data_IF_906939176967
#
_entry.id   IF_906939176967
#
_cell.length_a   1.000
_cell.length_b   1.000
_cell.length_c   1.000
_cell.angle_alpha   90.00
_cell.angle_beta   90.00
_cell.angle_gamma   90.00
#
_symmetry.space_group_name_H-M   'P 1'
#
loop_
_entity.id
_entity.type
_entity.pdbx_description
1 polymer ?
#
# COMPACT_ATOMS: atom_id res chain seq x y z
N UNK A 1 -6.58 36.17 2.91
CA UNK A 1 -6.18 35.28 4.01
C UNK A 1 -5.48 34.34 2.80
N UNK A 2 -4.10 34.26 3.31
CA UNK A 2 -3.44 33.60 2.89
C UNK A 2 -3.41 32.45 3.21
N UNK A 3 -3.60 31.18 2.54
CA UNK A 3 -3.63 30.08 2.71
C UNK A 3 -2.05 29.63 2.76
N UNK A 4 -1.59 28.64 3.93
CA UNK A 4 -0.19 28.54 5.04
C UNK A 4 0.37 27.92 3.89
N UNK A 5 1.46 28.06 3.48
CA UNK A 5 2.07 27.07 2.63
C UNK A 5 2.51 25.60 3.30
N UNK A 6 2.56 26.31 4.80
CA UNK A 6 2.56 24.57 5.13
C UNK A 6 1.69 23.79 5.03
N UNK A 7 0.79 24.03 5.27
CA UNK A 7 -0.47 22.81 4.95
C UNK A 7 -0.47 22.37 3.94
N UNK A 8 -0.37 22.95 3.19
CA UNK A 8 -0.20 22.31 1.79
C UNK A 8 1.09 21.44 1.66
N UNK A 9 1.49 21.93 2.51
CA UNK A 9 3.34 20.66 2.01
C UNK A 9 3.24 19.70 2.61
N UNK A 10 2.46 19.79 4.25
CA UNK A 10 2.01 18.44 5.09
C UNK A 10 1.24 17.61 4.32
N UNK A 11 0.39 18.01 4.12
CA UNK A 11 -0.73 17.08 3.32
C UNK A 11 -0.06 16.18 1.93
N UNK A 12 0.44 17.36 1.00
CA UNK A 12 1.21 16.61 -0.26
C UNK A 12 2.45 15.34 0.45
N UNK A 13 3.17 15.78 1.66
CA UNK A 13 4.31 15.08 1.95
C UNK A 13 3.57 13.31 2.98
N UNK A 14 2.72 13.85 3.51
CA UNK A 14 1.89 12.75 4.42
C UNK A 14 1.31 11.66 3.28
N UNK A 15 0.47 12.59 1.76
CA UNK A 15 -0.10 11.36 0.89
C UNK A 15 1.22 10.25 0.03
N UNK A 16 1.88 11.04 -0.15
CA UNK A 16 3.49 10.13 -0.85
C UNK A 16 4.38 9.37 0.11
N UNK A 17 4.12 9.40 1.33
CA UNK A 17 4.10 8.51 2.63
C UNK A 17 3.53 7.24 2.88
N UNK A 18 2.31 7.63 2.88
CA UNK A 18 1.00 6.42 2.78
C UNK A 18 1.33 5.36 1.59
N UNK A 19 1.80 6.54 0.58
CA UNK A 19 1.81 5.48 -1.03
C UNK A 19 2.59 4.28 -0.98
N UNK A 20 3.61 4.93 -0.75
CA UNK A 20 5.13 4.29 -0.58
C UNK A 20 5.01 3.18 0.57
N UNK A 21 4.41 3.32 1.56
CA UNK A 21 4.14 2.29 2.71
C UNK A 21 2.82 1.16 1.89
N UNK A 22 2.02 1.54 1.39
CA UNK A 22 0.73 0.83 0.56
C UNK A 22 1.65 -0.10 -0.66
N UNK A 23 2.46 0.21 -1.61
CA UNK A 23 3.48 -0.25 -2.02
C UNK A 23 4.40 -0.88 -1.56
N UNK A 24 4.65 -0.56 -0.19
CA UNK A 24 5.76 -1.23 0.33
C UNK A 24 5.11 -2.96 0.89
N UNK A 25 3.56 -2.51 1.55
CA UNK A 25 2.71 -3.85 1.71
C UNK A 25 2.56 -5.12 0.54
N UNK A 26 2.69 -4.71 -1.08
CA UNK A 26 2.27 -5.23 -1.98
C UNK A 26 3.45 -5.92 -2.37
N UNK A 27 4.45 -5.15 -2.26
CA UNK A 27 6.06 -6.24 -2.72
C UNK A 27 6.19 -7.34 -1.63
N UNK A 28 6.45 -6.60 -0.66
CA UNK A 28 6.64 -7.47 0.87
C UNK A 28 6.04 -8.96 0.71
N UNK A 29 4.27 -8.88 0.59
CA UNK A 29 3.41 -9.57 0.47
C UNK A 29 3.87 -10.70 -0.94
N UNK A 30 4.33 -10.27 -1.95
CA UNK A 30 4.61 -10.66 -3.12
C UNK A 30 5.91 -11.95 -2.89
N UNK A 31 7.23 -10.37 -2.33
CA UNK A 31 8.30 -11.28 -2.27
C UNK A 31 8.19 -12.36 -0.91
N UNK A 32 7.01 -12.28 -0.06
CA UNK A 32 7.07 -13.40 1.47
C UNK A 32 6.72 -14.71 0.78
N UNK A 33 5.68 -14.46 -0.37
CA UNK A 33 5.13 -15.41 -0.90
C UNK A 33 5.91 -16.36 -1.94
N UNK A 34 6.67 -15.76 -2.64
CA UNK A 34 7.51 -16.04 -3.91
C UNK A 34 9.12 -17.39 -3.18
N UNK A 35 9.50 -16.25 -1.95
CA UNK A 35 10.30 -17.06 -0.69
C UNK A 35 9.88 -18.06 -0.47
N UNK A 36 8.96 -18.10 -0.06
CA UNK A 36 8.23 -19.47 0.86
C UNK A 36 7.72 -20.34 0.22
N UNK A 37 7.22 -20.14 -0.98
CA UNK A 37 7.04 -20.83 -2.04
C UNK A 37 8.09 -21.81 -2.41
N UNK A 38 9.06 -21.41 -2.87
CA UNK A 38 10.53 -21.60 -3.42
C UNK A 38 11.42 -22.48 -2.23
N UNK A 39 11.22 -21.95 -0.79
CA UNK A 39 12.15 -22.65 -0.10
C UNK A 39 11.20 -23.75 0.85
N UNK A 40 9.53 -23.90 0.76
CA UNK A 40 9.15 -25.15 1.02
C UNK A 40 8.00 -25.50 0.04
N UNK A 41 8.12 -25.28 -1.15
CA UNK A 41 7.71 -26.38 -2.27
C UNK A 41 6.12 -26.15 -2.10
N UNK A 42 5.05 -24.68 -0.68
CA UNK A 42 4.16 -24.48 -1.12
C UNK A 42 3.68 -23.21 -2.00
N UNK A 43 3.15 -24.22 -3.30
CA UNK A 43 2.92 -23.10 -3.94
C UNK A 43 1.29 -23.10 -3.75
N UNK A 44 0.73 -24.45 -3.34
CA UNK A 44 -0.92 -24.52 -3.43
C UNK A 44 -1.35 -24.21 -1.93
N UNK A 45 -0.69 -23.77 -1.03
CA UNK A 45 -0.65 -23.52 0.53
C UNK A 45 -1.84 -22.59 1.26
N UNK A 46 -3.10 -23.06 1.35
CA UNK A 46 -4.21 -22.03 1.63
C UNK A 46 -4.00 -21.04 2.79
N UNK A 47 -2.94 -21.66 3.58
CA UNK A 47 -2.70 -20.84 4.81
C UNK A 47 -1.36 -19.29 4.30
N UNK A 48 -0.77 -20.12 3.73
CA UNK A 48 -0.08 -19.05 2.73
C UNK A 48 -0.60 -17.80 2.17
N UNK A 49 -1.70 -18.40 1.05
CA UNK A 49 -2.79 -17.64 0.26
C UNK A 49 -3.44 -16.55 1.06
N UNK A 50 -3.91 -17.01 2.42
CA UNK A 50 -4.89 -16.40 3.54
C UNK A 50 -3.71 -14.83 4.48
N UNK A 51 -2.51 -14.94 4.30
CA UNK A 51 -2.01 -14.22 4.90
C UNK A 51 -1.66 -13.22 3.88
N UNK A 52 -1.07 -13.61 2.38
CA UNK A 52 -1.06 -12.80 1.37
C UNK A 52 -1.98 -11.93 0.63
N UNK A 53 -2.97 -12.72 0.83
CA UNK A 53 -4.27 -11.68 0.19
C UNK A 53 -4.05 -10.81 0.97
N UNK A 54 -4.42 -11.18 2.11
CA UNK A 54 -4.55 -9.84 2.92
C UNK A 54 -3.98 -8.56 2.93
N UNK A 55 -2.25 -8.72 2.73
CA UNK A 55 -1.43 -7.68 2.41
C UNK A 55 -1.54 -7.24 1.41
N UNK A 56 -1.43 -7.93 0.28
CA UNK A 56 -1.74 -7.19 -0.98
C UNK A 56 -3.06 -6.42 -0.91
N UNK A 57 -4.15 -7.02 -0.68
CA UNK A 57 -5.66 -6.29 -0.77
C UNK A 57 -5.73 -4.77 -0.16
N UNK A 58 -4.46 -4.91 1.56
CA UNK A 58 -5.04 -3.80 2.11
C UNK A 58 -3.66 -2.98 1.75
N UNK A 59 -2.48 -3.71 0.68
CA UNK A 59 -1.58 -2.52 0.13
C UNK A 59 -2.41 -1.34 -0.82
N UNK A 60 -3.14 -2.90 -1.92
CA UNK A 60 -3.95 -1.78 -2.76
C UNK A 60 -4.94 -1.19 -2.46
N UNK A 61 -5.39 -1.20 -1.22
CA UNK A 61 -6.71 0.01 -0.92
C UNK A 61 -6.08 1.03 -0.29
N UNK A 62 -4.70 1.05 0.30
CA UNK A 62 -3.94 1.86 0.51
C UNK A 62 -3.72 2.73 0.07
N UNK A 63 -3.07 2.23 -1.44
CA UNK A 63 -2.95 2.92 -2.53
C UNK A 63 -4.16 4.13 -2.97
N UNK A 64 -5.13 3.17 -3.42
CA UNK A 64 -6.57 3.27 -4.16
C UNK A 64 -7.24 4.48 -3.18
N UNK A 65 -7.37 4.47 -1.96
CA UNK A 65 -7.67 5.41 -0.59
C UNK A 65 -6.91 6.94 -1.21
N UNK A 66 -5.50 7.06 -1.20
CA UNK A 66 -4.81 7.79 -1.40
C UNK A 66 -5.48 8.62 -2.90
N UNK A 67 -4.98 8.37 -3.90
CA UNK A 67 -5.89 8.48 -5.37
C UNK A 67 -6.88 9.04 -5.15
N UNK A 68 -7.78 8.47 -4.50
CA UNK A 68 -9.42 8.91 -4.21
C UNK A 68 -8.91 10.14 -3.81
N UNK A 69 -8.61 10.59 -2.01
CA UNK A 69 -8.04 11.35 -1.53
C UNK A 69 -7.80 12.72 -2.76
N UNK A 70 -6.68 12.49 -3.00
CA UNK A 70 -6.30 13.23 -4.02
C UNK A 70 -6.99 13.63 -5.11
N UNK A 71 -7.82 13.53 -5.52
CA UNK A 71 -8.63 13.41 -6.40
C UNK A 71 -9.74 14.65 -5.91
N UNK A 72 -10.14 14.45 -4.43
CA UNK A 72 -11.30 15.04 -3.64
C UNK A 72 -10.21 16.69 -3.44
N UNK A 73 -9.25 16.41 -3.23
CA UNK A 73 -8.42 17.55 -2.69
C UNK A 73 -8.03 18.66 -4.02
N UNK A 74 -8.03 18.18 -5.22
CA UNK A 74 -7.89 18.89 -6.38
C UNK A 74 -9.25 19.44 -7.33
N UNK A 75 -10.41 19.20 -6.37
CA UNK A 75 -11.61 20.06 -6.51
C UNK A 75 -11.98 20.96 -5.88
#
# INVERSE_FOLDING_TARGET
MMKNNDETRTKVQYGGFYKILGLSLVVVGLAFYFAWSIMYGTWFDIGLYSFVIVLIVFGLLSIALIDAKEKEGIQ
#
